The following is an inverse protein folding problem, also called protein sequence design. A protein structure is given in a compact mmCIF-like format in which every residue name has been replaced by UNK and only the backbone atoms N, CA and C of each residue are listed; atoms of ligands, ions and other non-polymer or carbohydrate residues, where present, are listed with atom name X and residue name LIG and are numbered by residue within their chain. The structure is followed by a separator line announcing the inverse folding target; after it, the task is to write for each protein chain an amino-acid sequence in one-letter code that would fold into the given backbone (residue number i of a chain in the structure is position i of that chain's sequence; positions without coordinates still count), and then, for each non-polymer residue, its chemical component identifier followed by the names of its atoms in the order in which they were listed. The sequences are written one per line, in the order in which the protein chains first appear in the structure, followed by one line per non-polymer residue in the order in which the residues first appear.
data_IF_705642693998
#
_entry.id   IF_705642693998
#
_cell.length_a   1.000
_cell.length_b   1.000
_cell.length_c   1.000
_cell.angle_alpha   90.00
_cell.angle_beta   90.00
_cell.angle_gamma   90.00
#
_symmetry.space_group_name_H-M   'P 1'
#
loop_
_entity.id
_entity.type
_entity.pdbx_description
1 polymer ?
#
# COMPACT_ATOMS: atom_id res chain seq x y z
N UNK A 1 17.12 18.43 -0.66
CA UNK A 1 15.82 17.59 -0.09
C UNK A 1 15.44 16.63 -1.34
N UNK A 2 15.04 15.01 -0.87
CA UNK A 2 14.55 14.66 -1.91
C UNK A 2 12.90 14.42 -2.35
N UNK A 3 12.28 15.32 -2.94
CA UNK A 3 11.34 15.23 -3.45
C UNK A 3 10.07 14.17 -2.93
N UNK A 4 9.34 14.09 -2.35
CA UNK A 4 8.42 12.98 -1.78
C UNK A 4 7.76 12.33 -3.08
N UNK A 5 7.86 12.77 -4.13
CA UNK A 5 7.69 11.98 -4.71
C UNK A 5 8.44 10.44 -5.40
N UNK A 6 9.36 10.52 -4.91
CA UNK A 6 10.33 9.64 -5.30
C UNK A 6 11.17 8.90 -3.72
N UNK A 7 9.98 8.99 -2.35
CA UNK A 7 10.21 8.27 -1.37
C UNK A 7 9.55 7.11 -2.14
N UNK A 8 9.78 6.24 -0.73
CA UNK A 8 9.14 4.55 -1.21
C UNK A 8 8.56 4.77 0.13
N UNK A 9 8.42 5.75 1.27
CA UNK A 9 7.64 5.36 2.58
C UNK A 9 7.51 7.12 3.09
N UNK A 10 6.15 7.10 3.14
CA UNK A 10 6.47 8.40 3.88
C UNK A 10 5.78 8.31 5.53
N UNK A 11 5.97 9.01 6.52
CA UNK A 11 5.22 8.48 7.77
C UNK A 11 3.87 9.41 7.74
N UNK A 12 3.31 8.82 8.65
CA UNK A 12 1.52 9.39 8.61
C UNK A 12 1.59 11.28 8.75
N UNK A 13 2.64 11.75 10.00
CA UNK A 13 2.71 12.98 10.36
C UNK A 13 3.32 13.68 9.23
N UNK A 14 4.33 13.46 8.02
CA UNK A 14 4.44 13.61 7.23
C UNK A 14 3.54 14.20 5.72
N UNK A 15 2.50 13.46 5.92
CA UNK A 15 1.37 13.14 4.94
C UNK A 15 0.24 14.16 4.98
N UNK A 16 -0.29 14.40 4.13
CA UNK A 16 -1.40 15.71 3.87
C UNK A 16 -2.25 15.56 2.87
N UNK A 17 -3.20 16.04 2.82
CA UNK A 17 -4.20 15.88 1.69
C UNK A 17 -3.66 16.32 0.58
N UNK A 18 -2.82 17.06 0.19
CA UNK A 18 -1.89 17.24 -0.87
C UNK A 18 -1.01 15.77 -1.86
N UNK A 19 -0.80 14.52 -0.51
CA UNK A 19 -0.20 13.44 -1.28
C UNK A 19 -1.50 12.39 -1.38
N UNK A 20 -2.41 13.03 -1.59
CA UNK A 20 -3.13 11.62 -2.05
C UNK A 20 -2.84 10.93 -3.49
N UNK A 21 -2.16 11.98 -3.80
CA UNK A 21 -1.75 10.89 -5.45
C UNK A 21 -0.41 9.91 -5.34
N UNK A 22 0.13 10.16 -3.91
CA UNK A 22 1.35 9.42 -3.53
C UNK A 22 1.11 8.34 -2.64
N UNK A 23 -0.11 8.50 -1.52
CA UNK A 23 -0.56 7.83 -0.98
C UNK A 23 -1.61 6.88 -0.86
N UNK A 24 -2.79 7.55 -1.70
CA UNK A 24 -4.16 7.30 -1.41
C UNK A 24 -4.75 7.90 -0.45
N UNK A 25 -6.53 7.75 -0.69
CA UNK A 25 -7.50 8.64 0.08
C UNK A 25 -7.15 8.68 1.57
N UNK A 26 -6.86 7.57 1.64
CA UNK A 26 -7.48 6.60 3.45
C UNK A 26 -5.86 7.16 4.17
N UNK A 27 -5.07 7.29 3.68
CA UNK A 27 -3.77 7.52 3.88
C UNK A 27 -3.48 9.20 4.11
N UNK A 28 -4.22 9.94 3.39
CA UNK A 28 -4.03 11.19 3.19
C UNK A 28 -4.91 11.69 4.01
N UNK A 29 -5.98 11.12 4.87
CA UNK A 29 -6.95 11.26 5.35
C UNK A 29 -7.00 11.15 6.74
N UNK A 30 -5.38 10.21 6.88
CA UNK A 30 -5.24 9.59 8.26
C UNK A 30 -3.74 10.51 8.82
N UNK A 31 -3.27 11.13 8.27
CA UNK A 31 -2.11 11.73 7.97
C UNK A 31 -2.66 13.44 8.48
N UNK A 32 -3.33 13.68 7.78
CA UNK A 32 -4.43 14.92 7.92
C UNK A 32 -5.24 14.80 9.88
N UNK A 33 -5.67 13.52 10.13
CA UNK A 33 -6.18 13.93 11.01
C UNK A 33 -5.15 14.07 12.25
N UNK A 34 -4.16 12.71 11.99
CA UNK A 34 -3.09 12.92 12.77
C UNK A 34 -2.10 14.79 13.28
N UNK A 35 -1.99 15.35 11.80
CA UNK A 35 -1.37 16.36 12.26
C UNK A 35 -2.67 17.62 12.71
N UNK A 36 -3.86 17.41 12.74
CA UNK A 36 -5.09 18.24 12.85
C UNK A 36 -5.71 18.20 14.15
N UNK A 37 -5.81 16.90 14.75
CA UNK A 37 -6.50 16.23 15.27
C UNK A 37 -5.39 16.25 16.65
N UNK A 38 -4.23 15.43 16.53
CA UNK A 38 -3.55 14.98 17.63
C UNK A 38 -3.41 16.11 18.84
N UNK A 39 -3.17 17.54 18.46
CA UNK A 39 -2.96 19.01 19.38
C UNK A 39 -4.05 18.98 20.55
N UNK A 40 -5.42 18.41 19.58
CA UNK A 40 -6.24 18.60 20.15
C UNK A 40 -6.74 17.41 21.32
N UNK A 41 -6.08 16.42 21.50
CA UNK A 41 -6.04 15.39 22.47
C UNK A 41 -6.66 14.32 21.35
N UNK A 42 -6.47 14.19 20.41
CA UNK A 42 -7.07 12.93 19.94
C UNK A 42 -6.42 12.01 19.95
N UNK A 43 -6.32 11.02 19.76
CA UNK A 43 -5.37 9.91 19.85
C UNK A 43 -5.49 8.80 18.55
N UNK A 44 -4.67 9.01 17.87
CA UNK A 44 -4.56 8.31 16.36
C UNK A 44 -3.43 7.36 16.31
N UNK A 45 -3.36 5.93 16.02
CA UNK A 45 -2.58 5.10 15.86
C UNK A 45 -1.49 5.35 14.81
N UNK A 46 -0.01 5.79 15.24
CA UNK A 46 0.68 5.81 14.03
C UNK A 46 1.11 5.16 13.15
N UNK A 47 2.01 5.55 12.56
CA UNK A 47 2.17 4.39 11.45
C UNK A 47 3.33 4.98 10.37
N UNK A 48 2.84 4.09 9.04
CA UNK A 48 3.68 4.82 7.04
C UNK A 48 3.11 4.62 6.68
N UNK A 49 2.76 4.80 5.36
CA UNK A 49 2.46 4.51 3.98
C UNK A 49 3.66 3.67 3.41
N UNK A 50 3.38 3.10 2.56
CA UNK A 50 4.30 2.65 1.10
C UNK A 50 3.43 3.85 0.46
N UNK A 51 4.63 4.38 -0.80
CA UNK A 51 3.92 5.20 -1.85
C UNK A 51 3.33 4.26 -2.85
N UNK A 52 2.76 5.15 -3.93
CA UNK A 52 2.28 4.98 -5.53
C UNK A 52 4.14 4.53 -5.96
N UNK A 53 5.02 5.31 -5.95
CA UNK A 53 6.33 5.35 -6.41
C UNK A 53 6.91 3.77 -6.23
N UNK A 54 6.96 3.33 -4.47
CA UNK A 54 7.13 1.93 -4.67
C UNK A 54 6.53 0.67 -5.00
N UNK A 55 4.75 1.31 -5.44
CA UNK A 55 4.30 0.49 -6.64
C UNK A 55 4.92 0.09 -7.55
N UNK A 56 4.82 1.77 -8.29
CA UNK A 56 5.64 1.22 -9.60
C UNK A 56 7.32 0.59 -9.25
N UNK A 57 7.89 1.03 -8.76
CA UNK A 57 9.43 0.41 -8.48
C UNK A 57 9.44 -1.35 -8.30
N UNK A 58 7.93 -1.54 -7.56
CA UNK A 58 7.81 -3.10 -7.45
C UNK A 58 7.41 -3.86 -8.81
N UNK A 59 6.41 -3.15 -9.68
CA UNK A 59 6.10 -3.78 -10.89
C UNK A 59 7.71 -3.43 -11.63
N UNK A 60 8.34 -2.56 -12.05
CA UNK A 60 9.45 -2.35 -12.98
C UNK A 60 10.73 -3.16 -12.57
N UNK A 61 10.89 -3.53 -11.65
CA UNK A 61 11.73 -4.68 -10.81
C UNK A 61 11.72 -6.04 -11.24
N UNK A 62 10.56 -6.22 -11.66
CA UNK A 62 9.65 -7.83 -11.38
C UNK A 62 9.25 -7.60 -13.58
N UNK A 63 9.19 -6.44 -14.00
CA UNK A 63 9.11 -6.40 -15.71
C UNK A 63 7.46 -7.07 -15.55
N UNK A 64 6.91 -6.42 -14.54
CA UNK A 64 5.39 -6.90 -14.43
C UNK A 64 4.46 -6.48 -15.42
N UNK A 65 4.76 -4.65 -15.82
CA UNK A 65 3.65 -4.02 -16.62
C UNK A 65 3.52 -4.91 -17.56
N UNK A 66 4.53 -5.14 -18.55
CA UNK A 66 4.14 -5.69 -19.45
C UNK A 66 3.47 -6.75 -19.86
N UNK A 67 3.46 -7.61 -18.73
CA UNK A 67 3.34 -9.28 -18.11
C UNK A 67 1.25 -9.10 -18.18
N UNK A 68 1.15 -7.55 -17.20
CA UNK A 68 -0.06 -7.45 -17.00
C UNK A 68 -0.93 -6.90 -17.93
N UNK A 69 -0.37 -6.11 -18.95
CA UNK A 69 -0.84 -5.69 -19.82
C UNK A 69 -1.28 -6.68 -21.16
N UNK A 70 -0.85 -8.17 -21.43
CA UNK A 70 -0.81 -9.27 -21.97
C UNK A 70 -1.68 -10.22 -21.03
N UNK A 71 -2.20 -10.14 -19.77
CA UNK A 71 -3.14 -10.73 -19.56
C UNK A 71 -4.38 -9.91 -19.41
N UNK A 72 -4.75 -9.39 -19.35
CA UNK A 72 -5.24 -7.75 -19.59
C UNK A 72 -6.38 -7.89 -20.87
N UNK A 73 -5.07 -7.82 -21.90
CA UNK A 73 -5.76 -8.36 -23.41
C UNK A 73 -6.70 -9.10 -23.52
N UNK A 74 -6.97 -10.24 -22.59
CA UNK A 74 -7.88 -11.19 -22.99
C UNK A 74 -9.10 -10.98 -21.91
N UNK A 75 -8.92 -9.65 -21.04
CA UNK A 75 -10.42 -9.23 -20.51
C UNK A 75 -11.66 -9.46 -21.50
N UNK A 76 -12.25 -10.20 -21.06
CA UNK A 76 -13.77 -9.56 -21.48
C UNK A 76 -14.67 -9.47 -20.02
N UNK A 77 -15.01 -8.21 -19.98
CA UNK A 77 -16.01 -7.45 -19.09
C UNK A 77 -17.37 -7.69 -18.78
N UNK A 78 -17.63 -8.47 -20.06
CA UNK A 78 -18.90 -8.44 -19.96
C UNK A 78 -19.33 -10.36 -19.53
N UNK A 79 -18.26 -10.51 -19.09
CA UNK A 79 -17.95 -12.16 -18.93
C UNK A 79 -17.49 -12.62 -17.64
N UNK A 80 -18.06 -12.94 -16.71
CA UNK A 80 -17.83 -12.61 -15.33
C UNK A 80 -17.06 -14.18 -15.01
N UNK A 81 -16.79 -15.04 -15.90
CA UNK A 81 -15.73 -15.74 -15.83
C UNK A 81 -14.66 -15.52 -16.09
N UNK A 82 -14.37 -14.83 -17.41
CA UNK A 82 -13.36 -13.60 -17.86
C UNK A 82 -12.65 -13.22 -16.58
N UNK A 83 -13.92 -12.63 -15.75
CA UNK A 83 -13.28 -11.24 -15.01
C UNK A 83 -12.55 -12.20 -13.75
N UNK A 84 -12.92 -13.69 -13.41
CA UNK A 84 -12.46 -14.08 -12.58
C UNK A 84 -11.09 -14.57 -12.69
N UNK A 85 -10.72 -15.42 -13.90
CA UNK A 85 -10.13 -16.01 -14.51
C UNK A 85 -8.83 -15.15 -14.57
N UNK A 86 -9.08 -14.25 -15.70
CA UNK A 86 -7.73 -12.97 -16.08
C UNK A 86 -7.46 -11.90 -14.12
N UNK A 87 -8.46 -12.20 -13.56
CA UNK A 87 -8.26 -11.61 -12.01
C UNK A 87 -7.37 -12.39 -11.21
N UNK A 88 -7.69 -13.98 -11.66
CA UNK A 88 -7.21 -14.39 -10.79
C UNK A 88 -5.25 -14.77 -11.05
N UNK A 89 -5.27 -14.57 -12.29
CA UNK A 89 -4.01 -14.89 -13.18
C UNK A 89 -2.95 -13.35 -12.82
N UNK A 90 -3.97 -12.58 -13.02
CA UNK A 90 -2.93 -10.97 -12.64
C UNK A 90 -2.54 -11.25 -10.89
N UNK A 91 -3.20 -11.69 -9.76
CA UNK A 91 -3.29 -11.72 -8.87
C UNK A 91 -1.91 -12.95 -8.64
N UNK A 92 -2.46 -13.97 -9.53
CA UNK A 92 -1.12 -15.03 -9.01
C UNK A 92 0.29 -14.52 -9.67
N UNK A 93 0.40 -13.72 -10.56
CA UNK A 93 1.91 -13.36 -11.18
C UNK A 93 2.35 -11.71 -10.35
N UNK A 94 1.52 -11.62 -9.76
CA UNK A 94 2.44 -10.91 -8.86
C UNK A 94 2.85 -10.81 -7.20
N UNK A 95 1.52 -11.99 -7.11
CA UNK A 95 1.96 -12.73 -5.84
C UNK A 95 3.57 -14.14 -6.30
N UNK A 96 3.78 -13.90 -6.98
CA UNK A 96 4.78 -14.50 -7.32
C UNK A 96 6.40 -13.84 -7.89
N UNK A 97 6.26 -12.61 -7.85
CA UNK A 97 7.15 -11.25 -7.90
C UNK A 97 8.20 -11.83 -7.48
N UNK A 98 9.38 -11.30 -7.04
CA UNK A 98 10.13 -11.07 -6.07
C UNK A 98 10.43 -9.60 -5.62
N UNK A 99 9.91 -9.79 -4.25
CA UNK A 99 9.87 -8.40 -3.34
C UNK A 99 11.37 -7.95 -3.45
N UNK A 100 11.94 -6.40 -3.90
CA UNK A 100 12.52 -6.14 -4.22
C UNK A 100 13.62 -5.96 -2.33
N UNK A 101 14.74 -6.65 -2.57
CA UNK A 101 15.35 -6.48 -1.39
C UNK A 101 15.88 -4.86 -0.47
N UNK A 102 15.43 -3.87 -1.56
CA UNK A 102 16.28 -2.42 -1.27
C UNK A 102 15.00 -1.56 -0.46
N UNK A 103 13.91 -2.12 -1.57
CA UNK A 103 12.30 -2.03 -0.98
C UNK A 103 11.93 -2.63 0.47
N UNK A 104 12.07 -3.50 0.49
CA UNK A 104 12.14 -4.79 1.31
C UNK A 104 12.27 -4.03 3.35
N UNK A 105 13.92 -4.06 2.85
CA UNK A 105 14.88 -3.01 4.38
C UNK A 105 14.59 -1.90 4.23
N UNK A 106 13.85 -0.98 3.82
CA UNK A 106 13.05 0.07 3.99
C UNK A 106 11.77 0.25 4.69
N UNK A 107 11.07 -0.73 4.07
CA UNK A 107 9.63 -1.28 4.75
C UNK A 107 9.87 -1.75 6.69
N UNK A 108 10.68 -2.64 6.50
CA UNK A 108 11.58 -3.51 7.46
C UNK A 108 11.89 -2.41 8.77
N UNK A 109 12.97 -1.40 8.48
CA UNK A 109 13.51 0.07 9.10
C UNK A 109 12.44 0.80 9.34
N UNK A 110 11.41 1.00 9.20
CA UNK A 110 10.53 1.66 8.97
C UNK A 110 9.53 0.84 10.16
N UNK A 111 9.27 -0.38 10.15
CA UNK A 111 8.44 -1.37 11.36
C UNK A 111 9.40 -1.27 12.55
N UNK A 112 10.20 -1.51 12.33
CA UNK A 112 11.44 -1.94 13.54
C UNK A 112 11.60 -0.14 14.40
N UNK A 113 11.43 0.77 13.58
CA UNK A 113 11.02 2.54 14.57
C UNK A 113 9.79 2.60 15.02
N UNK A 114 9.04 2.06 14.29
CA UNK A 114 7.29 1.99 15.00
C UNK A 114 7.46 1.14 16.60
N UNK A 115 8.58 -0.51 16.60
CA UNK A 115 8.86 -1.09 17.31
C UNK A 115 9.41 -0.13 18.68
N UNK A 116 10.14 1.48 18.63
CA UNK A 116 10.65 1.93 19.49
C UNK A 116 9.61 2.69 20.00
N UNK A 117 8.43 3.03 19.32
CA UNK A 117 7.20 3.85 20.15
C UNK A 117 6.66 2.80 20.82
N UNK A 118 6.22 1.45 20.39
CA UNK A 118 4.70 0.67 20.47
C UNK A 118 5.80 -0.73 21.41
N UNK A 119 6.80 -0.47 21.50
CA UNK A 119 7.15 -1.97 21.72
C UNK A 119 7.82 -2.67 20.97
N UNK A 120 8.81 -3.76 21.17
CA UNK A 120 9.27 -4.97 20.29
C UNK A 120 8.33 -5.52 19.31
N UNK A 121 8.65 -5.71 18.14
CA UNK A 121 7.79 -6.32 17.12
C UNK A 121 6.29 -5.88 17.07
N UNK A 122 5.43 -4.79 17.29
CA UNK A 122 4.50 -4.45 17.00
C UNK A 122 3.08 -4.87 16.56
N UNK A 123 2.07 -5.18 16.95
CA UNK A 123 1.10 -5.80 15.98
C UNK A 123 0.23 -4.65 15.35
N UNK A 124 0.83 -4.61 13.77
CA UNK A 124 -0.22 -3.79 12.77
C UNK A 124 -1.20 -4.11 11.96
N UNK A 125 -1.90 -2.82 11.13
CA UNK A 125 -2.53 -3.73 10.26
C UNK A 125 -2.29 -2.89 9.50
N UNK A 126 -2.03 -3.82 8.11
CA UNK A 126 -1.80 -3.20 6.82
C UNK A 126 -3.11 -3.14 6.10
N UNK A 127 -3.23 -2.75 5.24
CA UNK A 127 -4.17 -2.02 4.49
C UNK A 127 -3.92 -0.79 3.18
N UNK A 128 -4.75 -1.84 2.09
CA UNK A 128 -4.71 -0.89 1.09
C UNK A 128 -5.10 0.61 0.94
N UNK A 129 -5.01 1.21 0.11
CA UNK A 129 -5.18 3.03 0.05
C UNK A 129 -4.93 3.70 -0.65
N UNK A 130 -5.71 3.26 -1.98
CA UNK A 130 -5.27 3.62 -3.60
C UNK A 130 -5.58 4.95 -4.14
N UNK A 131 -4.84 5.30 -4.73
CA UNK A 131 -4.93 6.41 -5.35
C UNK A 131 -6.10 7.03 -6.20
N UNK A 132 -7.04 6.22 -6.47
CA UNK A 132 -8.27 6.77 -7.12
C UNK A 132 -9.65 6.30 -5.76
N UNK A 133 -9.58 6.20 -5.15
CA UNK A 133 -10.32 5.37 -3.98
C UNK A 133 -11.20 6.59 -3.58
N UNK A 134 -10.90 8.04 -3.63
CA UNK A 134 -11.46 8.99 -3.53
C UNK A 134 -11.95 9.99 -4.52
N UNK A 135 -12.57 9.42 -5.91
CA UNK A 135 -12.94 10.57 -6.64
C UNK A 135 -14.14 9.86 -6.93
N UNK A 136 -15.04 11.20 -6.83
CA UNK A 136 -15.99 11.67 -6.19
C UNK A 136 -17.74 10.78 -7.21
N UNK A 137 -16.70 10.15 -8.17
CA UNK A 137 -17.49 9.71 -9.28
C UNK A 137 -17.06 7.74 -9.13
N UNK A 138 -16.26 7.48 -8.05
CA UNK A 138 -16.00 6.26 -7.99
C UNK A 138 -15.83 5.86 -6.40
N UNK A 139 -16.50 4.69 -5.75
CA UNK A 139 -16.15 4.51 -4.45
C UNK A 139 -15.81 2.93 -4.22
N UNK A 140 -14.80 2.17 -4.29
CA UNK A 140 -14.41 1.02 -4.01
C UNK A 140 -14.76 0.67 -2.56
N UNK A 141 -15.33 0.83 -1.57
CA UNK A 141 -15.80 0.39 -0.21
C UNK A 141 -16.05 -0.91 -0.49
N UNK A 142 -15.31 -1.79 0.48
CA UNK A 142 -14.89 -3.35 0.28
C UNK A 142 -14.43 -4.23 -0.69
N UNK A 143 -13.73 -3.74 -1.38
CA UNK A 143 -13.21 -3.81 -2.54
C UNK A 143 -11.68 -4.61 -1.73
N UNK A 144 -11.25 -4.21 -0.99
CA UNK A 144 -9.59 -3.41 -0.67
C UNK A 144 -9.54 -4.59 0.57
N UNK A 145 -8.20 -5.15 0.80
CA UNK A 145 -8.00 -6.22 1.29
C UNK A 145 -7.52 -5.53 2.89
N UNK A 146 -7.76 -6.12 3.81
CA UNK A 146 -7.33 -5.38 5.26
C UNK A 146 -6.46 -6.84 6.01
N UNK A 147 -5.59 -6.82 6.34
CA UNK A 147 -4.76 -7.39 7.02
C UNK A 147 -4.68 -6.85 8.20
N UNK A 148 -5.21 -7.70 9.61
CA UNK A 148 -5.07 -7.28 10.79
C UNK A 148 -4.15 -7.92 11.83
N UNK A 149 -3.52 -7.29 12.74
CA UNK A 149 -3.22 -8.34 13.76
C UNK A 149 -1.49 -8.69 13.08
N UNK A 150 -0.72 -8.16 12.46
CA UNK A 150 -0.07 -8.52 11.37
C UNK A 150 1.59 -8.18 12.26
N UNK A 151 2.24 -9.73 12.77
CA UNK A 151 3.65 -9.35 13.46
C UNK A 151 5.10 -9.91 12.74
N UNK A 152 5.91 -8.84 13.08
CA UNK A 152 7.02 -9.58 12.75
C UNK A 152 7.13 -8.75 11.64
N UNK A 153 8.66 -9.12 10.69
CA UNK A 153 9.25 -8.58 10.08
C UNK A 153 8.51 -9.42 8.48
N UNK A 154 8.41 -10.89 8.41
CA UNK A 154 8.00 -11.74 7.54
C UNK A 154 6.33 -11.65 7.30
N UNK A 155 5.96 -11.48 8.38
CA UNK A 155 4.19 -11.51 8.06
C UNK A 155 4.18 -10.40 7.21
N UNK A 156 4.66 -8.93 7.91
CA UNK A 156 4.82 -7.86 7.37
C UNK A 156 4.81 -7.66 5.82
N UNK A 157 6.35 -7.73 5.26
CA UNK A 157 6.34 -8.64 3.70
C UNK A 157 5.28 -9.04 3.31
N UNK A 158 4.62 -10.03 3.68
CA UNK A 158 3.93 -11.09 3.11
C UNK A 158 2.62 -10.04 3.28
N UNK A 159 2.01 -9.59 3.67
CA UNK A 159 0.88 -8.72 4.02
C UNK A 159 1.12 -7.83 2.82
N UNK A 160 1.90 -7.08 3.25
CA UNK A 160 2.74 -6.18 2.16
C UNK A 160 2.21 -6.31 0.30
N UNK A 161 2.64 -7.49 0.53
CA UNK A 161 3.07 -8.10 -1.16
C UNK A 161 1.48 -8.71 -1.39
N UNK A 162 0.48 -9.10 -0.73
CA UNK A 162 -0.55 -9.08 -0.86
C UNK A 162 -1.52 -7.92 -1.10
N UNK A 163 -1.14 -6.78 -0.66
CA UNK A 163 -1.97 -5.86 -0.69
C UNK A 163 -1.72 -5.19 -2.27
N UNK A 164 -0.40 -5.04 -2.90
CA UNK A 164 -0.21 -5.18 -4.27
C UNK A 164 -1.12 -5.51 -5.15
N UNK A 165 -1.09 -6.85 -4.81
CA UNK A 165 -2.10 -7.84 -5.62
C UNK A 165 -3.22 -7.75 -5.89
#
# INVERSE_FOLDING_TARGET
MKQKSQKNILWFKEISAKDVPLVGGKNASLGEMIRELSSKGINIPDGFATTSYAYWYFLERNNLLPKLKEIFKKLDLKNIKSLQEIGKEARNLILKAKFPEDLKKEIIKAYQELGKRYGKNPDVAVRSSATAEDLPSASFAGQHETYLNVQGEKALIKATKKSIA
#
